data_IF_803537796963
#
_entry.id   IF_803537796963
#
_cell.length_a   1.000
_cell.length_b   1.000
_cell.length_c   1.000
_cell.angle_alpha   90.00
_cell.angle_beta   90.00
_cell.angle_gamma   90.00
#
_symmetry.space_group_name_H-M   'P 1'
#
loop_
_entity.id
_entity.type
_entity.pdbx_description
1 polymer ?
#
# COMPACT_ATOMS: atom_id res chain seq x y z
N UNK A 1 -37.98 -30.99 -4.21
CA UNK A 1 -37.27 -30.80 -3.10
C UNK A 1 -36.14 -30.21 -3.65
N UNK A 2 -35.80 -28.82 -3.47
CA UNK A 2 -34.68 -27.86 -4.36
C UNK A 2 -33.72 -27.47 -3.40
N UNK A 3 -32.42 -28.15 -3.29
CA UNK A 3 -31.26 -28.20 -2.56
C UNK A 3 -30.42 -26.68 -3.18
N UNK A 4 -30.43 -25.58 -2.50
CA UNK A 4 -30.47 -24.34 -2.66
C UNK A 4 -28.74 -24.68 -2.26
N UNK A 5 -27.49 -24.20 -2.84
CA UNK A 5 -26.28 -24.28 -3.12
C UNK A 5 -25.78 -23.18 -3.07
N UNK A 6 -25.47 -22.89 -1.39
CA UNK A 6 -25.28 -21.07 -1.40
C UNK A 6 -24.09 -20.79 -2.10
N UNK A 7 -24.54 -19.61 -2.82
CA UNK A 7 -22.81 -19.35 -3.73
C UNK A 7 -22.10 -18.89 -2.45
N UNK A 8 -20.64 -19.36 -2.77
CA UNK A 8 -19.53 -18.94 -2.02
C UNK A 8 -19.28 -17.69 -2.83
N UNK A 9 -19.42 -16.67 -2.26
CA UNK A 9 -19.36 -15.16 -2.29
C UNK A 9 -17.52 -15.46 -2.23
N UNK A 10 -17.02 -16.11 -2.96
CA UNK A 10 -15.21 -15.91 -3.00
C UNK A 10 -15.61 -14.15 -3.58
N UNK A 11 -15.47 -12.81 -2.41
CA UNK A 11 -14.74 -11.84 -2.34
C UNK A 11 -13.35 -11.95 -3.20
N UNK A 12 -13.12 -11.29 -4.50
CA UNK A 12 -12.36 -11.69 -4.98
C UNK A 12 -11.26 -10.96 -4.49
N UNK A 13 -10.35 -11.06 -3.67
CA UNK A 13 -9.12 -10.97 -3.01
C UNK A 13 -8.28 -10.33 -4.39
N UNK A 14 -8.68 -9.48 -4.69
CA UNK A 14 -8.26 -8.40 -5.26
C UNK A 14 -7.03 -8.28 -5.05
N UNK A 15 -6.26 -8.95 -5.85
CA UNK A 15 -4.68 -10.12 -5.59
C UNK A 15 -4.07 -8.44 -5.00
N UNK A 16 -3.72 -8.19 -4.02
CA UNK A 16 -3.26 -6.28 -3.37
C UNK A 16 -1.67 -6.45 -4.26
N UNK A 17 -1.17 -7.78 -4.62
CA UNK A 17 0.12 -7.90 -5.44
C UNK A 17 -0.10 -7.27 -6.48
N UNK A 18 -1.02 -7.53 -7.28
CA UNK A 18 -1.11 -6.86 -8.90
C UNK A 18 -1.67 -5.35 -9.02
N UNK A 19 -3.18 -5.13 -7.62
CA UNK A 19 -2.48 -3.75 -7.41
C UNK A 19 -1.58 -3.16 -7.07
N UNK A 20 -0.70 -3.46 -6.13
CA UNK A 20 0.47 -2.98 -5.74
C UNK A 20 1.18 -2.43 -7.53
N UNK A 21 1.50 -3.83 -7.93
CA UNK A 21 2.09 -3.01 -9.24
C UNK A 21 2.03 -2.01 -10.16
N UNK A 22 0.55 -1.97 -10.63
CA UNK A 22 0.12 -0.48 -10.56
C UNK A 22 0.37 0.37 -10.01
N UNK A 23 0.20 0.65 -8.83
CA UNK A 23 0.05 1.42 -8.02
C UNK A 23 1.65 1.95 -7.48
N UNK A 24 2.55 0.85 -7.85
CA UNK A 24 4.28 1.70 -7.16
C UNK A 24 4.42 2.65 -7.30
N UNK A 25 4.44 3.54 -8.61
CA UNK A 25 4.37 5.01 -8.63
C UNK A 25 4.08 5.83 -7.85
N UNK A 26 2.73 5.65 -7.46
CA UNK A 26 2.34 6.35 -6.34
C UNK A 26 2.36 5.99 -4.86
N UNK A 27 2.81 4.78 -4.41
CA UNK A 27 3.53 4.37 -3.13
C UNK A 27 4.86 5.38 -2.84
N UNK A 28 5.76 4.92 -4.38
CA UNK A 28 6.74 5.75 -3.93
C UNK A 28 6.59 7.40 -3.98
N UNK A 29 5.50 8.05 -4.57
CA UNK A 29 5.43 8.90 -4.30
C UNK A 29 4.89 9.30 -3.00
N UNK A 30 3.90 8.64 -2.16
CA UNK A 30 3.81 9.01 -0.89
C UNK A 30 5.26 8.70 -0.35
N UNK A 31 5.87 7.82 -0.24
CA UNK A 31 7.25 7.10 0.38
C UNK A 31 7.97 8.55 0.51
N UNK A 32 8.41 9.35 -0.52
CA UNK A 32 9.27 10.46 -1.01
C UNK A 32 8.54 11.48 0.13
N UNK A 33 7.10 11.84 0.64
CA UNK A 33 6.66 12.30 1.24
C UNK A 33 7.01 11.58 2.65
N UNK A 34 8.84 11.96 3.42
CA UNK A 34 8.83 11.74 4.75
C UNK A 34 10.05 12.51 5.22
N UNK A 35 9.84 12.61 6.45
CA UNK A 35 10.92 13.44 6.81
C UNK A 35 12.38 12.50 7.09
N UNK A 36 13.55 13.78 7.26
CA UNK A 36 14.76 12.78 7.86
C UNK A 36 15.17 11.72 8.71
N UNK A 37 14.12 11.51 9.60
CA UNK A 37 13.95 10.39 10.42
C UNK A 37 13.37 9.82 10.43
N UNK A 38 12.53 9.47 8.89
CA UNK A 38 11.99 8.46 8.54
C UNK A 38 10.28 8.58 9.09
N UNK A 39 9.88 9.41 9.37
CA UNK A 39 8.15 9.46 9.69
C UNK A 39 7.75 10.11 8.35
N UNK A 40 6.74 8.58 7.86
CA UNK A 40 5.87 9.49 6.60
C UNK A 40 4.47 9.53 6.98
N UNK A 41 4.25 10.89 6.19
CA UNK A 41 3.41 11.50 6.45
C UNK A 41 1.92 11.84 5.04
N UNK A 42 0.88 11.93 5.44
CA UNK A 42 0.00 12.02 4.46
C UNK A 42 0.22 13.62 3.98
N UNK A 43 -0.03 14.38 2.75
CA UNK A 43 -0.42 15.84 2.65
C UNK A 43 -1.49 15.96 2.67
N UNK A 44 -1.61 17.31 2.65
CA UNK A 44 -3.19 17.12 2.57
C UNK A 44 -3.81 17.22 1.43
N UNK A 45 -4.75 16.27 1.39
CA UNK A 45 -5.32 15.64 -0.10
C UNK A 45 -4.62 14.79 -0.51
N UNK A 46 -3.86 14.04 0.22
CA UNK A 46 -3.43 13.03 0.14
C UNK A 46 -3.68 11.57 0.08
N UNK A 47 -3.59 10.56 -0.38
CA UNK A 47 -5.04 9.53 0.12
C UNK A 47 -4.97 8.53 1.20
N UNK A 48 -5.29 9.01 2.51
CA UNK A 48 -5.19 7.96 3.65
C UNK A 48 -4.78 6.42 3.35
N UNK A 49 -6.11 6.39 2.17
CA UNK A 49 -6.24 4.50 1.54
C UNK A 49 -4.80 3.88 1.12
N UNK A 50 -4.44 5.08 0.43
CA UNK A 50 -2.77 4.21 0.04
C UNK A 50 -1.59 4.17 0.82
N UNK A 51 -1.99 5.24 2.59
CA UNK A 51 -1.38 5.18 3.39
C UNK A 51 -1.41 3.37 3.60
N UNK A 52 -2.79 3.61 4.35
CA UNK A 52 -3.12 2.21 4.81
C UNK A 52 -2.64 0.91 4.12
N UNK A 53 -2.63 1.19 2.82
CA UNK A 53 -2.19 -0.06 1.96
C UNK A 53 -0.06 -0.19 2.01
N UNK A 54 -0.10 1.14 2.19
CA UNK A 54 1.35 1.17 2.06
C UNK A 54 2.22 0.24 4.29
N UNK A 55 1.27 0.48 4.43
CA UNK A 55 1.60 -0.30 5.99
C UNK A 55 0.99 -1.71 5.93
N UNK A 56 0.23 -2.04 5.49
CA UNK A 56 -0.14 -3.55 5.07
C UNK A 56 0.58 -4.07 4.38
N UNK A 57 1.67 -3.24 3.28
CA UNK A 57 2.52 -3.64 2.20
C UNK A 57 3.74 -3.95 2.77
N UNK A 58 3.91 -3.48 4.21
CA UNK A 58 5.28 -3.56 4.66
C UNK A 58 6.04 -2.50 4.46
N UNK A 59 5.48 -1.15 3.80
CA UNK A 59 6.36 -0.24 3.31
C UNK A 59 6.82 1.06 4.61
N UNK A 60 5.63 0.63 5.08
CA UNK A 60 5.67 2.01 6.38
C UNK A 60 5.22 0.78 7.62
N UNK A 61 5.52 1.17 8.78
CA UNK A 61 5.41 0.98 9.76
C UNK A 61 3.97 1.27 10.81
N UNK A 62 3.39 0.78 11.50
CA UNK A 62 2.29 1.20 11.92
C UNK A 62 1.95 2.37 12.68
N UNK A 63 3.27 2.63 13.47
CA UNK A 63 3.81 3.87 13.50
C UNK A 63 3.75 5.06 12.82
N UNK A 64 3.89 4.90 11.28
CA UNK A 64 4.05 5.53 10.46
C UNK A 64 5.54 5.86 9.88
N UNK A 65 6.50 5.07 10.19
CA UNK A 65 7.83 4.81 9.76
C UNK A 65 8.31 4.12 8.72
N UNK A 66 9.16 5.03 7.68
CA UNK A 66 9.17 4.04 6.29
C UNK A 66 10.31 3.00 7.06
N UNK A 67 9.96 1.98 6.19
CA UNK A 67 10.83 0.12 6.50
C UNK A 67 11.83 0.50 5.36
N UNK A 68 12.66 -0.40 5.65
CA UNK A 68 14.03 -0.77 4.79
C UNK A 68 12.99 -0.89 3.37
N UNK A 69 12.32 -1.71 2.87
CA UNK A 69 11.41 -2.21 1.80
C UNK A 69 10.63 -0.72 1.22
N UNK A 70 10.28 0.09 1.86
CA UNK A 70 10.11 1.49 1.61
C UNK A 70 10.90 2.21 1.00
N UNK A 71 12.11 2.12 1.24
CA UNK A 71 12.98 2.93 1.13
C UNK A 71 13.89 2.66 -0.66
N UNK A 72 13.72 0.78 -0.32
CA UNK A 72 13.94 0.31 -1.45
C UNK A 72 13.10 0.96 -2.69
N UNK A 73 11.55 0.45 -2.25
CA UNK A 73 10.93 1.16 -3.39
C UNK A 73 11.12 2.32 -4.02
N UNK A 74 11.18 3.75 -3.01
CA UNK A 74 11.80 4.73 -3.48
C UNK A 74 12.64 4.92 -4.50
N UNK A 75 14.16 4.03 -4.06
CA UNK A 75 15.76 4.21 -4.57
C UNK A 75 15.23 3.44 -6.30
N UNK A 76 14.22 2.41 -6.03
CA UNK A 76 14.15 1.96 -7.64
C UNK A 76 13.05 3.07 -8.24
N UNK A 77 12.12 3.71 -7.82
CA UNK A 77 11.51 4.70 -8.92
C UNK A 77 12.13 5.77 -9.34
N UNK A 78 13.02 6.01 -8.49
CA UNK A 78 14.13 7.13 -9.40
C UNK A 78 15.06 6.91 -10.08
N UNK A 79 14.92 5.66 -10.58
CA UNK A 79 15.82 5.77 -11.67
C UNK A 79 15.16 5.28 -12.94
#
# INVERSE_FOLDING_TARGET
>A
MFTMRTEVTGKRQMNTFEAMAESTGEFARLLNHHYGDGTVYVPSGGSLQLYHTCVDAGLITEDGFITRQGRELIARSLT
#
